data_IF_560759460248
#
_entry.id   IF_560759460248
#
_cell.length_a   1.000
_cell.length_b   1.000
_cell.length_c   1.000
_cell.angle_alpha   90.00
_cell.angle_beta   90.00
_cell.angle_gamma   90.00
#
_symmetry.space_group_name_H-M   'P 1'
#
loop_
_entity.id
_entity.type
_entity.pdbx_description
1 polymer ?
#
# COMPACT_ATOMS: atom_id res chain seq x y z
N UNK A 1 0.19 -27.67 11.72
CA UNK A 1 1.47 -27.04 12.51
C UNK A 1 1.07 -25.74 12.86
N UNK A 2 1.34 -25.50 14.41
CA UNK A 2 1.34 -24.32 14.57
C UNK A 2 2.58 -23.58 14.18
N UNK A 3 2.37 -22.24 13.17
CA UNK A 3 3.57 -21.88 12.49
C UNK A 3 4.06 -20.27 13.50
N UNK A 4 5.62 -20.10 13.38
CA UNK A 4 5.79 -19.35 14.06
C UNK A 4 5.36 -17.97 14.45
N UNK A 5 4.84 -17.71 12.94
CA UNK A 5 3.87 -16.02 12.67
C UNK A 5 3.10 -15.84 12.15
N UNK A 6 2.69 -14.87 12.48
CA UNK A 6 1.07 -14.31 11.86
C UNK A 6 1.28 -13.44 10.55
N UNK A 7 2.23 -12.65 10.99
CA UNK A 7 2.98 -11.69 9.75
C UNK A 7 4.69 -12.16 9.16
N UNK A 8 4.96 -12.22 8.40
CA UNK A 8 6.46 -12.74 7.53
C UNK A 8 6.66 -11.65 6.49
N UNK A 9 7.73 -10.68 6.67
CA UNK A 9 7.85 -9.61 5.56
C UNK A 9 9.77 -10.32 5.48
N UNK A 10 9.82 -10.60 4.26
CA UNK A 10 11.01 -11.29 4.23
C UNK A 10 11.84 -10.48 2.74
N UNK A 11 12.97 -9.82 3.11
CA UNK A 11 13.82 -8.81 2.08
C UNK A 11 12.46 -7.97 1.17
N UNK A 12 11.44 -7.36 1.66
CA UNK A 12 10.83 -6.45 0.76
C UNK A 12 11.34 -5.33 0.77
N UNK A 13 11.34 -5.07 -0.66
CA UNK A 13 11.28 -3.70 -1.31
C UNK A 13 10.37 -2.62 -1.65
N UNK A 14 10.79 -1.25 -2.05
CA UNK A 14 9.23 -0.76 -2.13
C UNK A 14 10.41 0.23 -3.01
N UNK A 15 10.25 0.50 -4.16
CA UNK A 15 10.68 1.38 -5.45
C UNK A 15 9.39 2.53 -5.66
N UNK A 16 9.65 3.80 -5.86
CA UNK A 16 8.27 4.73 -6.33
C UNK A 16 9.15 5.67 -7.08
N UNK A 17 8.09 5.56 -8.65
CA UNK A 17 8.67 6.90 -9.60
C UNK A 17 7.98 7.95 -9.26
N UNK A 18 9.48 8.73 -9.45
CA UNK A 18 9.30 10.25 -9.65
C UNK A 18 8.66 11.36 -10.52
N UNK A 19 7.78 10.53 -11.31
CA UNK A 19 6.70 11.64 -11.82
C UNK A 19 6.40 13.01 -11.30
N UNK A 20 6.94 13.90 -12.40
CA UNK A 20 6.29 15.38 -11.99
C UNK A 20 4.86 15.93 -12.48
N UNK A 21 4.05 15.13 -13.57
CA UNK A 21 3.30 15.22 -13.88
C UNK A 21 2.41 13.49 -14.58
N UNK A 22 1.06 13.81 -14.59
CA UNK A 22 0.97 12.55 -15.42
C UNK A 22 1.07 12.36 -16.35
N UNK A 23 1.00 13.18 -17.14
CA UNK A 23 1.84 13.67 -18.90
C UNK A 23 3.38 13.33 -19.26
N UNK A 24 3.90 13.23 -18.08
CA UNK A 24 5.08 12.36 -18.13
C UNK A 24 5.23 11.01 -17.71
N UNK A 25 3.83 10.47 -17.06
CA UNK A 25 4.15 9.10 -16.64
C UNK A 25 3.51 8.10 -18.44
N UNK A 26 2.36 9.53 -19.19
CA UNK A 26 2.06 8.67 -20.28
C UNK A 26 3.24 8.91 -21.10
N UNK A 27 4.13 9.83 -21.11
CA UNK A 27 5.28 9.67 -22.50
C UNK A 27 6.05 9.01 -21.81
N UNK A 28 6.60 8.39 -20.83
CA UNK A 28 7.39 7.25 -20.63
C UNK A 28 6.68 6.10 -20.56
N UNK A 29 5.47 5.48 -20.65
CA UNK A 29 4.63 4.60 -20.95
C UNK A 29 4.54 4.79 -22.60
N UNK A 30 4.97 5.28 -23.33
CA UNK A 30 4.88 5.43 -24.82
C UNK A 30 6.31 5.57 -25.34
N UNK A 31 7.26 5.75 -24.53
CA UNK A 31 8.77 6.25 -25.29
C UNK A 31 9.38 4.88 -25.33
N UNK A 32 9.53 4.88 -27.05
CA UNK A 32 10.30 4.04 -27.61
C UNK A 32 12.00 3.70 -27.11
N UNK A 33 12.62 5.31 -26.19
CA UNK A 33 13.72 4.95 -26.41
C UNK A 33 13.32 5.30 -24.26
N UNK A 34 13.81 4.28 -23.36
CA UNK A 34 14.26 4.27 -21.62
C UNK A 34 14.81 4.88 -21.34
N UNK A 35 14.68 6.35 -21.22
CA UNK A 35 15.03 7.64 -19.96
C UNK A 35 14.85 7.15 -19.09
N UNK A 36 16.02 6.86 -18.04
CA UNK A 36 15.80 6.49 -16.34
C UNK A 36 14.71 7.29 -15.91
N UNK A 37 13.57 7.12 -15.48
CA UNK A 37 12.65 7.86 -14.50
C UNK A 37 12.93 7.76 -13.25
N UNK A 38 13.13 8.99 -12.81
CA UNK A 38 13.87 9.07 -11.73
C UNK A 38 12.93 8.69 -10.24
N UNK A 39 13.97 7.68 -9.55
CA UNK A 39 12.82 6.24 -8.55
C UNK A 39 13.52 7.16 -7.14
N UNK A 40 13.12 6.34 -5.91
CA UNK A 40 13.59 6.03 -4.77
C UNK A 40 13.25 5.16 -4.34
N UNK A 41 13.83 3.96 -3.15
CA UNK A 41 13.47 3.23 -2.45
C UNK A 41 12.74 3.65 -1.03
N UNK A 42 11.59 3.64 -1.31
CA UNK A 42 11.06 3.73 0.41
C UNK A 42 11.74 2.86 1.24
N UNK A 43 11.68 1.15 0.67
CA UNK A 43 12.08 0.33 1.17
C UNK A 43 13.02 -0.35 0.61
N UNK A 44 14.23 -1.15 1.65
CA UNK A 44 15.58 -1.33 0.82
C UNK A 44 16.11 -2.68 1.61
N UNK A 45 15.16 -3.64 1.55
CA UNK A 45 14.94 -4.94 1.97
C UNK A 45 14.57 -5.41 3.34
N UNK A 46 13.02 -5.06 4.11
CA UNK A 46 13.11 -5.20 5.45
C UNK A 46 12.76 -6.63 5.23
N UNK A 47 13.28 -7.47 6.39
CA UNK A 47 12.83 -8.78 6.60
C UNK A 47 12.51 -8.54 8.35
N UNK A 48 11.59 -9.12 8.47
CA UNK A 48 11.16 -9.16 10.38
C UNK A 48 9.77 -10.04 10.24
N UNK A 49 9.49 -11.09 11.43
CA UNK A 49 8.43 -11.90 11.41
C UNK A 49 7.57 -11.02 12.86
N UNK A 50 6.13 -11.33 12.55
CA UNK A 50 5.44 -10.87 14.03
C UNK A 50 4.53 -12.15 14.54
N UNK A 51 4.70 -12.50 15.57
CA UNK A 51 4.35 -13.48 16.50
C UNK A 51 2.84 -13.38 16.28
N UNK A 52 1.60 -14.52 16.09
CA UNK A 52 0.27 -14.56 16.71
C UNK A 52 0.42 -13.84 18.11
N UNK A 53 -0.85 -12.97 18.38
CA UNK A 53 -1.18 -12.16 19.69
C UNK A 53 0.05 -10.72 19.78
N UNK A 54 0.85 -10.29 19.21
CA UNK A 54 2.10 -9.84 19.16
C UNK A 54 1.92 -8.23 18.72
N UNK A 55 2.23 -7.40 19.65
CA UNK A 55 1.95 -6.46 19.25
C UNK A 55 3.12 -5.13 18.99
N UNK A 56 3.55 -5.12 17.62
CA UNK A 56 4.40 -4.74 16.75
C UNK A 56 4.55 -3.38 16.42
N UNK A 57 5.19 -2.49 17.84
CA UNK A 57 5.74 -0.93 17.04
C UNK A 57 6.54 -0.51 15.94
N UNK A 58 5.91 0.03 15.01
CA UNK A 58 6.59 0.71 13.85
C UNK A 58 7.16 1.93 14.12
N UNK A 59 8.66 2.22 14.18
CA UNK A 59 9.14 3.87 14.93
C UNK A 59 9.81 4.14 13.99
N UNK A 60 10.50 5.37 13.96
CA UNK A 60 11.31 5.94 12.68
C UNK A 60 10.82 7.82 12.47
N UNK A 61 11.73 8.28 11.54
CA UNK A 61 11.76 9.57 11.43
C UNK A 61 10.61 9.60 10.11
N UNK A 62 10.04 11.14 9.65
CA UNK A 62 8.98 11.04 8.58
C UNK A 62 10.03 10.48 7.73
N UNK A 63 9.18 9.65 6.86
CA UNK A 63 9.80 9.62 5.52
C UNK A 63 10.82 8.28 5.69
N UNK A 64 10.43 7.47 6.83
CA UNK A 64 11.78 6.27 6.67
C UNK A 64 11.18 5.28 6.08
N UNK A 65 9.69 5.23 6.11
CA UNK A 65 9.02 4.04 5.22
C UNK A 65 8.23 3.50 6.10
N UNK A 66 7.71 3.82 7.28
CA UNK A 66 6.87 2.87 8.11
C UNK A 66 5.05 2.73 7.44
N UNK A 67 4.85 3.44 6.94
CA UNK A 67 3.24 3.57 6.25
C UNK A 67 3.92 3.19 5.01
N UNK A 68 4.73 2.97 4.57
CA UNK A 68 4.50 2.17 3.36
C UNK A 68 5.20 0.95 3.76
N UNK A 69 5.30 0.24 4.77
CA UNK A 69 5.31 -1.51 5.19
C UNK A 69 4.17 -1.34 6.00
N UNK A 70 3.63 -0.76 6.42
CA UNK A 70 2.41 -1.25 6.70
C UNK A 70 1.55 -1.42 6.26
N UNK A 71 1.34 -0.77 4.61
CA UNK A 71 0.44 -0.28 3.87
C UNK A 71 0.50 -1.76 2.85
N UNK A 72 1.80 -1.98 2.87
CA UNK A 72 2.49 -3.62 2.10
C UNK A 72 1.64 -4.66 3.31
N UNK A 73 2.10 -4.69 4.03
CA UNK A 73 1.48 -5.58 5.49
C UNK A 73 -0.32 -5.69 5.22
N UNK A 74 -1.08 -5.02 4.95
CA UNK A 74 -2.15 -4.51 5.00
C UNK A 74 -3.01 -4.68 3.35
N UNK A 75 -1.87 -5.30 2.38
CA UNK A 75 -2.59 -5.64 1.40
C UNK A 75 -2.91 -4.48 0.21
N UNK A 76 -2.67 -3.15 1.19
CA UNK A 76 -3.01 -2.19 0.17
C UNK A 76 -2.57 -1.58 -0.94
N UNK A 77 -1.02 -1.40 -0.74
CA UNK A 77 -0.34 -1.68 -1.91
C UNK A 77 0.86 -2.83 -1.86
N UNK A 78 1.45 -3.33 -3.31
CA UNK A 78 2.08 -4.74 -3.72
C UNK A 78 3.38 -4.04 -3.14
N UNK A 79 4.36 -4.89 -2.86
CA UNK A 79 5.87 -4.64 -2.64
C UNK A 79 5.94 -4.99 -4.06
N UNK A 80 7.83 -4.19 -4.08
CA UNK A 80 7.96 -3.85 -5.48
C UNK A 80 9.16 -5.56 -5.86
N UNK A 81 9.75 -6.15 -4.49
CA UNK A 81 9.94 -7.53 -4.21
C UNK A 81 10.23 -8.15 -3.01
N UNK A 82 10.65 -8.88 -3.16
CA UNK A 82 10.17 -10.00 -1.66
C UNK A 82 8.89 -10.65 -1.63
N UNK A 83 9.12 -11.05 -0.50
CA UNK A 83 8.12 -11.42 0.10
C UNK A 83 7.24 -11.26 0.99
N UNK A 84 5.82 -11.15 1.55
CA UNK A 84 5.04 -10.98 2.27
C UNK A 84 4.01 -12.05 2.46
N UNK A 85 4.23 -12.38 3.63
CA UNK A 85 3.15 -13.34 3.92
C UNK A 85 2.00 -13.13 5.35
N UNK A 86 0.93 -12.61 5.24
CA UNK A 86 0.02 -12.59 6.29
C UNK A 86 -1.28 -13.27 6.09
N UNK A 87 -1.41 -13.71 7.46
CA UNK A 87 -2.10 -14.88 7.86
C UNK A 87 -2.95 -14.60 8.74
N UNK A 88 -4.38 -13.78 8.04
CA UNK A 88 -5.42 -13.77 8.92
C UNK A 88 -6.26 -12.36 7.83
N UNK A 89 -7.46 -11.89 8.45
CA UNK A 89 -8.05 -10.81 7.99
C UNK A 89 -7.28 -9.79 8.31
N UNK A 90 -6.91 -8.51 7.48
CA UNK A 90 -6.25 -7.36 8.38
C UNK A 90 -7.57 -6.70 8.11
N UNK A 91 -7.10 -5.51 9.35
CA UNK A 91 -7.72 -4.20 9.18
C UNK A 91 -7.79 -2.87 9.14
N UNK A 92 -6.72 -2.06 8.37
CA UNK A 92 -6.46 -0.95 8.92
C UNK A 92 -6.87 0.87 8.84
N UNK A 93 -6.58 1.20 10.07
CA UNK A 93 -7.07 2.32 11.15
C UNK A 93 -6.12 3.77 10.23
N UNK A 94 -6.09 3.91 9.30
CA UNK A 94 -5.21 5.52 9.45
C UNK A 94 -6.24 6.88 9.50
N UNK A 95 -5.96 7.96 9.54
CA UNK A 95 -6.50 9.22 9.11
C UNK A 95 -6.81 9.30 8.10
N UNK A 96 -8.75 9.10 7.57
CA UNK A 96 -9.40 9.10 7.03
C UNK A 96 -9.14 8.05 5.63
N UNK A 97 -8.77 7.01 5.84
CA UNK A 97 -8.32 5.30 5.62
C UNK A 97 -9.72 5.06 4.90
N UNK A 98 -10.48 5.12 3.58
CA UNK A 98 -10.85 4.24 3.22
C UNK A 98 -12.87 4.78 3.62
N UNK A 99 -12.93 5.88 4.06
CA UNK A 99 -14.53 6.42 3.81
C UNK A 99 -14.45 7.59 2.72
N UNK A 100 -15.48 7.39 2.01
CA UNK A 100 -16.27 7.62 0.97
C UNK A 100 -16.74 9.40 1.26
N UNK A 101 -16.21 10.28 0.53
CA UNK A 101 -16.89 11.92 1.50
C UNK A 101 -18.19 11.74 0.78
N UNK A 102 -18.29 11.26 -0.27
CA UNK A 102 -19.84 11.60 -0.80
C UNK A 102 -20.63 10.93 0.03
N UNK A 103 -20.21 9.69 0.50
CA UNK A 103 -21.59 8.84 1.44
C UNK A 103 -21.24 9.76 2.86
N UNK A 104 -22.69 9.02 3.30
CA UNK A 104 -22.87 9.32 4.49
C UNK A 104 -21.99 8.21 5.93
N UNK A 105 -22.17 9.23 6.80
CA UNK A 105 -21.61 7.95 7.85
C UNK A 105 -22.04 6.33 8.05
N UNK A 106 -23.59 6.63 8.33
CA UNK A 106 -23.98 4.93 8.49
C UNK A 106 -23.40 4.43 6.79
N UNK A 107 -23.57 5.06 5.76
CA UNK A 107 -23.67 4.42 4.60
C UNK A 107 -21.92 3.73 4.58
N UNK A 108 -21.22 4.59 4.80
CA UNK A 108 -19.80 3.89 5.12
C UNK A 108 -19.72 2.97 6.01
N UNK A 109 -20.02 3.06 6.99
CA UNK A 109 -20.46 1.95 7.85
C UNK A 109 -20.85 0.74 7.02
N UNK A 110 -21.65 0.69 6.55
CA UNK A 110 -22.60 -0.30 5.71
C UNK A 110 -21.22 -0.60 4.56
N UNK A 111 -20.58 -0.01 3.67
CA UNK A 111 -19.65 0.62 2.80
C UNK A 111 -18.42 -0.90 3.02
N UNK A 112 -18.11 -0.55 4.49
CA UNK A 112 -16.64 -0.95 5.01
C UNK A 112 -17.31 -2.55 6.05
N UNK A 113 -18.62 -2.84 6.46
CA UNK A 113 -18.23 -4.03 6.80
C UNK A 113 -18.52 -4.97 5.79
N UNK A 114 -19.31 -4.66 4.75
CA UNK A 114 -19.48 -5.15 3.00
C UNK A 114 -18.36 -5.70 2.62
N UNK A 115 -17.38 -4.66 2.42
CA UNK A 115 -15.66 -4.76 1.91
C UNK A 115 -15.19 -5.81 2.84
N UNK A 116 -15.29 -6.28 4.03
CA UNK A 116 -14.76 -6.70 5.00
C UNK A 116 -15.45 -8.39 4.98
N UNK A 117 -16.23 -8.26 3.90
CA UNK A 117 -17.06 -9.95 3.97
C UNK A 117 -18.55 -9.87 5.07
N UNK A 118 -19.10 -9.01 5.54
CA UNK A 118 -19.73 -9.04 6.56
C UNK A 118 -21.03 -9.14 5.58
N UNK A 119 -22.03 -10.01 6.30
CA UNK A 119 -23.34 -10.34 5.57
C UNK A 119 -24.06 -8.90 6.39
N UNK A 120 -25.36 -8.31 5.39
CA UNK A 120 -26.32 -7.26 6.67
C UNK A 120 -26.98 -7.50 7.43
N UNK A 121 -27.44 -8.61 7.72
CA UNK A 121 -27.53 -9.15 8.84
C UNK A 121 -26.75 -8.71 10.80
N UNK A 122 -25.11 -9.07 9.73
CA UNK A 122 -24.26 -9.28 11.10
C UNK A 122 -23.63 -7.62 11.30
N UNK A 123 -24.20 -7.00 10.05
CA UNK A 123 -24.24 -5.34 10.02
C UNK A 123 -24.66 -4.57 10.84
N UNK A 124 -26.26 -4.82 10.77
CA UNK A 124 -27.30 -4.76 11.45
C UNK A 124 -26.79 -4.55 13.39
N UNK A 125 -26.48 -6.31 13.34
CA UNK A 125 -26.43 -6.13 14.68
C UNK A 125 -25.12 -5.81 15.30
N UNK A 126 -23.62 -4.75 14.08
CA UNK A 126 -23.01 -4.51 15.03
C UNK A 126 -23.18 -2.88 15.08
N UNK A 127 -23.95 -2.66 14.84
CA UNK A 127 -24.49 -0.95 13.74
C UNK A 127 -24.76 -0.05 14.93
N UNK A 128 -25.12 -0.57 16.30
CA UNK A 128 -25.74 0.77 17.62
C UNK A 128 -24.50 0.40 18.13
N UNK A 129 -23.31 -0.58 18.20
CA UNK A 129 -21.97 -0.33 18.90
C UNK A 129 -20.89 0.44 18.42
N UNK A 130 -21.30 0.31 16.65
CA UNK A 130 -20.49 1.18 16.06
C UNK A 130 -20.69 2.50 16.12
N UNK A 131 -22.15 2.89 16.17
CA UNK A 131 -22.09 4.26 16.25
C UNK A 131 -22.47 4.59 17.62
N UNK A 132 -22.51 3.94 18.58
CA UNK A 132 -22.08 4.39 20.15
C UNK A 132 -20.76 4.41 20.50
N UNK A 133 -19.73 3.94 19.50
CA UNK A 133 -18.06 4.08 19.81
C UNK A 133 -17.61 5.16 19.07
N UNK A 134 -18.23 5.56 18.02
CA UNK A 134 -17.71 6.59 16.97
C UNK A 134 -18.15 7.68 17.77
N UNK A 135 -19.55 8.21 18.20
CA UNK A 135 -20.15 9.16 19.46
C UNK A 135 -19.50 10.76 18.16
N UNK A 136 -20.44 10.41 17.41
CA UNK A 136 -20.15 11.88 16.16
C UNK A 136 -21.61 12.23 16.10
N UNK A 137 -22.97 11.86 16.78
CA UNK A 137 -24.10 12.32 16.68
C UNK A 137 -24.90 12.37 15.46
N UNK A 138 -25.79 13.28 15.08
CA UNK A 138 -26.44 13.44 14.05
C UNK A 138 -25.60 13.77 12.75
N UNK A 139 -24.79 13.72 12.77
CA UNK A 139 -23.82 13.69 11.98
C UNK A 139 -23.21 12.49 10.73
N UNK A 140 -23.62 11.57 11.98
CA UNK A 140 -23.74 10.17 11.16
C UNK A 140 -24.69 10.06 10.00
N UNK A 141 -25.71 11.05 9.78
CA UNK A 141 -26.40 10.66 8.65
C UNK A 141 -26.29 12.12 7.50
N UNK A 142 -25.14 12.89 7.79
CA UNK A 142 -24.23 13.65 7.22
C UNK A 142 -22.93 13.52 6.28
N UNK A 143 -22.96 13.86 4.81
CA UNK A 143 -21.94 13.03 3.89
C UNK A 143 -20.50 13.44 4.79
N UNK A 144 -19.81 12.35 4.00
CA UNK A 144 -18.26 11.99 4.86
C UNK A 144 -17.71 13.34 4.71
N UNK A 145 -17.94 14.36 3.83
CA UNK A 145 -16.59 15.08 3.54
C UNK A 145 -16.78 16.83 4.21
N UNK A 146 -18.32 16.78 4.88
CA UNK A 146 -18.77 17.83 6.27
C UNK A 146 -17.67 17.06 7.45
N UNK A 147 -16.98 16.13 7.34
CA UNK A 147 -16.97 15.68 8.79
C UNK A 147 -15.37 16.79 8.76
N UNK A 148 -15.27 17.07 10.22
CA UNK A 148 -13.56 17.55 10.42
C UNK A 148 -12.89 15.92 10.60
N UNK A 149 -11.36 16.29 10.79
CA UNK A 149 -10.44 14.89 10.80
C UNK A 149 -10.87 14.20 12.44
N UNK A 150 -10.67 14.56 13.14
CA UNK A 150 -11.46 13.67 14.21
C UNK A 150 -12.52 13.16 14.18
N UNK A 151 -13.89 13.24 13.58
CA UNK A 151 -15.32 12.58 12.99
C UNK A 151 -14.70 11.62 12.28
N UNK A 152 -14.09 11.68 11.79
CA UNK A 152 -13.30 11.08 10.06
C UNK A 152 -12.84 9.80 11.29
N UNK A 153 -11.66 10.04 11.64
CA UNK A 153 -10.59 9.11 12.46
C UNK A 153 -11.63 8.42 12.95
N UNK A 154 -12.88 8.99 14.71
CA UNK A 154 -13.81 8.67 15.23
C UNK A 154 -14.18 7.07 14.54
N UNK A 155 -14.71 7.63 13.52
CA UNK A 155 -15.75 6.78 12.61
C UNK A 155 -14.94 5.49 11.76
N UNK A 156 -13.94 5.78 11.32
CA UNK A 156 -12.40 4.85 10.95
C UNK A 156 -12.11 3.85 12.06
N UNK A 157 -11.83 4.54 12.92
CA UNK A 157 -11.81 3.46 13.84
C UNK A 157 -12.65 2.73 14.86
N UNK A 158 -13.88 3.43 14.84
CA UNK A 158 -15.35 2.74 15.27
C UNK A 158 -15.38 1.46 14.39
N UNK A 159 -15.52 1.65 13.24
CA UNK A 159 -16.02 0.49 12.01
C UNK A 159 -14.71 -0.83 12.10
N UNK A 160 -13.00 -0.27 12.55
CA UNK A 160 -11.86 -0.80 11.88
C UNK A 160 -11.88 -1.93 13.43
N UNK A 161 -12.22 -1.43 14.36
CA UNK A 161 -12.56 -2.61 15.72
C UNK A 161 -13.54 -3.15 16.24
N UNK A 162 -14.95 -3.29 15.60
CA UNK A 162 -16.49 -3.52 15.03
C UNK A 162 -15.97 -5.05 14.23
N UNK A 163 -15.55 -4.81 13.19
CA UNK A 163 -15.15 -6.33 12.33
C UNK A 163 -14.36 -7.13 12.46
N UNK A 164 -13.97 -7.04 13.98
CA UNK A 164 -13.06 -8.33 14.34
C UNK A 164 -12.16 -8.95 13.58
N UNK A 165 -10.98 -8.42 13.29
CA UNK A 165 -10.28 -8.86 12.57
C UNK A 165 -8.90 -9.57 13.05
N UNK A 166 -8.33 -10.25 12.33
CA UNK A 166 -6.98 -11.31 12.61
C UNK A 166 -5.90 -9.84 13.33
N UNK A 167 -5.49 -8.95 12.36
CA UNK A 167 -4.80 -8.58 12.58
C UNK A 167 -5.00 -6.63 12.36
N UNK A 168 -4.91 -5.92 13.42
CA UNK A 168 -5.10 -4.95 13.18
C UNK A 168 -4.20 -4.10 13.12
N UNK A 169 -3.85 -3.36 12.30
CA UNK A 169 -2.90 -2.38 11.66
C UNK A 169 -3.63 -0.88 11.95
N UNK A 170 -2.53 -0.11 12.98
CA UNK A 170 -3.10 1.41 13.29
C UNK A 170 -1.93 2.25 12.73
N UNK A 171 -2.28 3.17 11.61
CA UNK A 171 -1.51 4.31 11.30
C UNK A 171 -1.36 5.60 12.05
N UNK A 172 -0.80 5.84 12.74
CA UNK A 172 -0.92 7.63 13.62
C UNK A 172 -2.61 7.83 13.74
N UNK A 173 -3.77 6.81 14.02
CA UNK A 173 -4.65 7.14 14.04
C UNK A 173 -5.58 7.64 15.57
N UNK A 174 -4.42 7.15 16.83
CA UNK A 174 -4.84 7.90 17.93
C UNK A 174 -4.71 8.99 18.16
N UNK A 175 -3.70 10.11 17.73
CA UNK A 175 -3.58 11.15 17.98
C UNK A 175 -4.62 12.02 17.60
N UNK A 176 -6.17 11.44 17.05
CA UNK A 176 -7.09 12.58 16.38
C UNK A 176 -8.61 12.11 17.20
N UNK A 177 -8.43 12.88 18.60
CA UNK A 177 -9.40 12.70 19.13
C UNK A 177 -9.48 13.36 20.58
N UNK A 178 -10.41 13.49 21.62
CA UNK A 178 -10.32 13.70 23.01
C UNK A 178 -10.13 13.12 23.43
N UNK A 179 -9.26 13.11 24.87
CA UNK A 179 -8.79 11.92 26.25
C UNK A 179 -9.63 10.55 26.00
N UNK A 180 -11.25 11.52 26.27
CA UNK A 180 -12.35 10.17 26.26
C UNK A 180 -12.03 9.34 24.97
N UNK A 181 -12.09 9.62 23.84
CA UNK A 181 -12.08 8.63 22.90
C UNK A 181 -10.65 8.02 23.01
N UNK A 182 -9.60 8.56 22.89
CA UNK A 182 -8.37 8.22 23.65
C UNK A 182 -8.33 7.16 23.75
N UNK A 183 -8.92 6.76 25.33
CA UNK A 183 -9.18 6.18 26.50
C UNK A 183 -10.30 4.84 25.70
N UNK A 184 -11.11 5.38 25.55
CA UNK A 184 -11.82 4.00 24.77
C UNK A 184 -10.84 3.36 23.28
N UNK A 185 -10.36 3.95 22.82
CA UNK A 185 -8.82 3.17 21.84
C UNK A 185 -7.95 2.46 22.79
N UNK A 186 -7.68 2.83 23.97
CA UNK A 186 -6.87 2.32 24.16
C UNK A 186 -7.16 1.02 24.80
N UNK A 187 -8.45 1.28 25.53
CA UNK A 187 -8.62 0.07 26.22
C UNK A 187 -9.21 -1.21 25.04
N UNK A 188 -10.01 -0.71 24.02
CA UNK A 188 -10.62 -1.53 22.95
C UNK A 188 -9.18 -2.48 22.06
N UNK A 189 -7.80 -1.46 22.42
CA UNK A 189 -6.89 -2.22 21.91
C UNK A 189 -6.16 -3.18 22.92
N UNK A 190 -5.81 -3.10 23.79
CA UNK A 190 -5.98 -3.77 25.20
C UNK A 190 -6.78 -4.66 25.15
N UNK A 191 -8.38 -5.01 25.07
CA UNK A 191 -9.20 -6.18 24.42
C UNK A 191 -8.56 -6.92 23.56
N UNK A 192 -8.40 -6.45 22.10
CA UNK A 192 -7.73 -7.03 21.21
C UNK A 192 -6.24 -7.92 21.18
N UNK A 193 -5.54 -7.27 22.67
CA UNK A 193 -4.17 -7.85 22.69
C UNK A 193 -4.76 -9.36 23.83
N UNK A 194 -5.76 -8.89 24.77
CA UNK A 194 -6.00 -10.24 25.62
C UNK A 194 -6.80 -11.56 24.97
N UNK A 195 -7.14 -10.67 23.59
CA UNK A 195 -7.82 -11.96 22.76
C UNK A 195 -7.09 -12.49 21.85
N UNK A 196 -5.82 -12.31 22.01
CA UNK A 196 -4.59 -12.92 21.21
C UNK A 196 -4.26 -12.20 19.43
N UNK A 197 -5.07 -10.99 19.39
CA UNK A 197 -4.97 -10.40 18.24
C UNK A 197 -3.71 -9.50 17.84
N UNK A 198 -3.25 -9.71 16.78
CA UNK A 198 -2.12 -9.46 15.92
C UNK A 198 -2.54 -7.65 15.70
N UNK A 199 -1.70 -7.03 16.57
CA UNK A 199 -1.25 -5.32 16.19
C UNK A 199 -0.16 -4.92 15.49
N UNK A 200 0.06 -4.15 14.41
CA UNK A 200 0.75 -3.19 14.02
C UNK A 200 0.39 -1.84 14.60
N UNK A 201 1.52 -1.26 15.36
CA UNK A 201 1.19 0.10 15.90
C UNK A 201 2.20 1.28 15.20
N UNK A 202 1.71 1.97 14.45
CA UNK A 202 2.72 3.11 13.98
C UNK A 202 2.12 4.51 14.87
N UNK A 203 3.38 4.99 15.82
CA UNK A 203 2.99 6.15 15.53
C UNK A 203 4.85 6.86 16.17
N UNK A 204 4.12 8.25 16.13
CA UNK A 204 5.30 9.08 16.28
C UNK A 204 6.02 9.44 17.50
N UNK A 205 4.71 9.06 18.68
CA UNK A 205 4.39 9.10 19.87
C UNK A 205 5.56 7.81 20.71
N UNK A 206 6.75 7.87 21.01
CA UNK A 206 7.37 7.01 21.97
C UNK A 206 6.42 6.34 23.39
N UNK A 207 5.65 7.02 23.87
CA UNK A 207 5.39 6.86 25.33
C UNK A 207 3.76 6.27 24.69
N UNK A 208 3.43 5.82 23.92
CA UNK A 208 2.12 5.36 23.33
C UNK A 208 2.91 4.16 22.76
N UNK A 209 3.78 3.93 22.21
CA UNK A 209 4.93 2.53 21.97
C UNK A 209 5.13 1.73 23.08
N UNK A 210 5.12 2.44 24.05
CA UNK A 210 6.04 1.55 25.30
C UNK A 210 4.95 1.03 25.93
N UNK A 211 3.69 2.05 26.23
CA UNK A 211 2.54 1.66 26.65
C UNK A 211 1.94 0.36 25.69
N UNK A 212 1.91 0.22 24.72
CA UNK A 212 1.19 -0.12 24.30
C UNK A 212 1.99 -1.46 23.18
N UNK A 213 3.35 -1.44 22.81
CA UNK A 213 3.72 -2.61 22.02
C UNK A 213 4.55 -3.65 23.05
N UNK A 214 4.40 -4.77 22.28
CA UNK A 214 5.40 -6.26 23.21
C UNK A 214 7.32 -6.28 22.74
N UNK A 215 7.01 -5.37 21.24
CA UNK A 215 8.53 -5.31 20.55
C UNK A 215 8.42 -4.03 19.88
N UNK A 216 9.20 -3.85 19.06
CA UNK A 216 9.68 -2.61 17.99
C UNK A 216 10.22 -2.77 17.11
N UNK A 217 10.34 -2.36 16.08
CA UNK A 217 10.75 -2.06 14.49
C UNK A 217 11.10 -0.59 14.30
N UNK A 218 12.37 -0.83 14.59
CA UNK A 218 12.95 0.62 13.87
C UNK A 218 13.26 0.93 12.46
N UNK A 219 12.56 1.73 11.72
CA UNK A 219 12.82 1.86 10.28
C UNK A 219 13.60 3.35 10.31
N UNK A 220 14.55 3.04 9.34
CA UNK A 220 15.23 4.51 9.03
C UNK A 220 15.34 4.04 7.65
N UNK A 221 15.16 5.14 7.17
CA UNK A 221 15.60 5.81 5.92
C UNK A 221 14.97 4.00 4.91
N UNK A 222 14.10 3.60 4.76
CA UNK A 222 13.74 2.39 4.41
C UNK A 222 14.85 0.96 4.57
N UNK A 223 15.34 1.03 5.79
CA UNK A 223 16.00 0.40 6.27
C UNK A 223 15.21 -0.23 7.75
N UNK A 224 15.45 -1.62 7.73
CA UNK A 224 15.48 -2.43 9.34
C UNK A 224 16.87 -2.05 10.15
N UNK A 225 16.81 -0.85 11.37
CA UNK A 225 17.79 -0.44 11.49
C UNK A 225 18.35 -1.67 13.14
N UNK A 226 17.04 -2.17 13.53
CA UNK A 226 16.71 -2.52 14.71
C UNK A 226 15.48 -2.95 14.82
N UNK A 227 15.32 -4.30 15.47
CA UNK A 227 14.20 -5.16 16.31
C UNK A 227 14.00 -5.39 17.18
N UNK A 228 13.58 -5.50 18.20
CA UNK A 228 13.64 -6.28 19.30
C UNK A 228 12.10 -6.02 20.25
N UNK A 229 12.87 -5.94 22.04
CA UNK A 229 12.15 -5.36 22.99
C UNK A 229 11.92 -4.36 23.06
N UNK A 230 10.70 -3.52 23.11
CA UNK A 230 10.20 -2.38 23.73
C UNK A 230 10.95 -1.48 23.82
N UNK A 231 11.32 -1.76 25.14
CA UNK A 231 12.03 -0.60 26.37
C UNK A 231 13.65 -0.46 25.72
N UNK A 232 14.09 -1.39 25.40
CA UNK A 232 15.43 -1.28 24.47
C UNK A 232 15.67 -0.34 22.69
N UNK A 233 15.00 -0.87 22.45
CA UNK A 233 14.75 0.09 21.27
C UNK A 233 14.15 1.50 21.63
N UNK A 234 13.37 1.81 21.94
CA UNK A 234 12.78 3.21 22.07
C UNK A 234 13.79 3.55 22.77
N UNK A 235 14.79 3.42 23.99
CA UNK A 235 15.99 3.81 24.78
C UNK A 235 16.75 4.65 23.19
N UNK A 236 17.11 3.66 22.59
CA UNK A 236 18.50 3.49 21.52
C UNK A 236 17.51 4.61 20.25
N UNK A 237 16.43 4.50 20.18
CA UNK A 237 15.59 5.49 18.93
C UNK A 237 15.36 7.01 19.95
N UNK A 238 15.65 6.82 21.16
CA UNK A 238 15.78 8.44 21.93
C UNK A 238 16.88 8.91 21.73
N UNK A 239 18.31 8.01 22.24
CA UNK A 239 19.50 8.55 21.79
C UNK A 239 19.92 9.17 20.42
N UNK A 240 18.89 8.74 19.65
CA UNK A 240 19.57 8.67 18.04
C UNK A 240 18.83 10.25 17.84
N UNK A 241 17.54 10.61 18.57
CA UNK A 241 17.11 11.75 18.09
C UNK A 241 17.53 12.67 19.26
N UNK A 242 18.32 12.35 19.96
CA UNK A 242 18.69 13.65 20.55
C UNK A 242 19.95 13.81 20.36
N UNK A 243 21.15 12.66 19.93
CA UNK A 243 21.41 13.11 18.91
C UNK A 243 21.83 14.17 17.72
N UNK A 244 20.40 13.71 17.14
CA UNK A 244 19.97 14.44 15.57
C UNK A 244 19.76 16.26 16.35
N UNK A 245 18.82 16.10 17.31
CA UNK A 245 18.55 17.67 17.46
C UNK A 245 19.79 18.31 17.60
N UNK A 246 20.69 17.48 18.55
CA UNK A 246 21.90 18.86 18.79
C UNK A 246 22.56 18.74 17.51
N UNK A 247 22.61 18.22 16.08
CA UNK A 247 23.53 18.70 15.28
C UNK A 247 22.46 20.22 14.51
N UNK A 248 23.61 21.00 14.35
CA UNK A 248 23.27 22.31 13.88
C UNK A 248 22.62 22.01 12.60
N UNK A 249 21.92 22.94 12.27
CA UNK A 249 21.09 23.49 10.43
C UNK A 249 21.67 22.57 9.65
N UNK A 250 23.18 23.00 9.06
CA UNK A 250 23.91 22.56 7.96
C UNK A 250 24.05 20.92 8.15
N UNK A 251 24.73 20.54 9.43
CA UNK A 251 24.73 19.15 9.49
C UNK A 251 23.61 18.09 9.57
N UNK A 252 22.25 18.07 10.08
CA UNK A 252 21.20 18.08 10.05
C UNK A 252 20.44 17.78 8.27
N UNK A 253 20.97 18.79 7.39
CA UNK A 253 20.33 18.84 6.16
C UNK A 253 21.78 17.89 5.59
N UNK A 254 23.03 18.31 5.48
CA UNK A 254 24.10 17.37 5.23
C UNK A 254 23.48 15.96 5.72
N UNK A 255 23.11 15.44 6.54
CA UNK A 255 22.83 14.04 7.06
C UNK A 255 21.61 13.41 5.87
N UNK A 256 20.45 14.11 6.09
CA UNK A 256 19.07 14.04 5.28
C UNK A 256 19.39 13.67 3.92
N UNK A 257 20.12 14.53 3.25
CA UNK A 257 20.68 14.49 1.82
C UNK A 257 21.45 13.14 1.83
N UNK A 258 22.21 12.56 2.39
CA UNK A 258 23.32 11.81 2.62
C UNK A 258 22.37 10.09 2.52
N UNK A 259 21.57 10.35 3.26
CA UNK A 259 20.54 9.46 3.75
C UNK A 259 19.12 9.22 2.79
N UNK A 260 18.95 10.07 2.22
CA UNK A 260 18.00 10.31 0.83
C UNK A 260 18.40 9.89 -0.54
N UNK A 261 20.08 10.23 -0.45
CA UNK A 261 20.82 9.72 -1.97
C UNK A 261 21.15 8.16 -1.56
N UNK A 262 21.68 7.25 -0.59
CA UNK A 262 21.47 5.95 -0.41
C UNK A 262 20.11 5.32 -0.62
N UNK A 263 18.66 6.32 -0.81
CA UNK A 263 17.58 5.82 -0.86
C UNK A 263 17.47 5.73 -2.62
N UNK A 264 17.95 6.46 -3.20
CA UNK A 264 18.16 6.54 -4.70
C UNK A 264 18.99 5.73 -5.15
N UNK A 265 20.13 5.85 -4.56
CA UNK A 265 21.75 4.80 -5.32
C UNK A 265 21.41 3.12 -4.57
N UNK A 266 20.68 2.99 -4.30
CA UNK A 266 20.19 1.42 -3.88
C UNK A 266 19.97 0.55 -4.96
N UNK A 267 20.91 -0.29 -4.93
CA UNK A 267 20.69 -0.94 -6.45
C UNK A 267 20.26 -2.44 -5.40
N UNK A 268 19.01 -3.01 -6.42
CA UNK A 268 18.71 -3.90 -6.40
C UNK A 268 19.01 -5.64 -6.57
N UNK A 269 20.10 -4.90 -7.66
CA UNK A 269 20.45 -6.71 -8.17
C UNK A 269 21.97 -6.71 -7.38
N UNK A 270 22.31 -5.97 -6.62
CA UNK A 270 23.68 -6.09 -5.48
C UNK A 270 23.11 -6.28 -4.32
N UNK A 271 21.81 -6.16 -4.01
CA UNK A 271 21.12 -6.44 -2.44
C UNK A 271 21.00 -8.47 -3.35
N UNK A 272 20.46 -8.40 -4.20
CA UNK A 272 19.85 -9.47 -4.42
C UNK A 272 21.18 -10.67 -4.45
N UNK A 273 22.38 -10.37 -5.15
CA UNK A 273 23.40 -10.56 -4.85
C UNK A 273 24.05 -11.23 -3.54
N UNK A 274 23.91 -9.36 -2.45
CA UNK A 274 24.04 -10.36 -1.24
C UNK A 274 23.26 -11.39 -0.65
N UNK A 275 21.92 -11.57 -0.72
CA UNK A 275 21.22 -12.09 -0.18
C UNK A 275 21.65 -13.76 -0.54
N UNK A 276 21.43 -13.78 -2.01
CA UNK A 276 22.20 -15.38 -2.60
C UNK A 276 23.24 -15.64 -1.97
N UNK A 277 24.65 -14.76 -1.60
CA UNK A 277 25.66 -15.29 -0.73
C UNK A 277 25.28 -15.61 0.52
N UNK A 278 24.78 -15.03 1.47
CA UNK A 278 24.06 -15.28 2.96
C UNK A 278 23.13 -16.65 2.93
N UNK A 279 22.76 -16.87 2.10
CA UNK A 279 21.60 -18.06 1.76
C UNK A 279 22.80 -19.39 1.48
N UNK A 280 23.76 -19.31 0.85
CA UNK A 280 24.64 -20.10 0.33
C UNK A 280 25.70 -20.03 1.31
N UNK A 281 26.22 -19.19 2.28
CA UNK A 281 26.67 -19.63 3.38
C UNK A 281 26.12 -20.27 4.54
N UNK A 282 24.59 -19.78 4.75
CA UNK A 282 23.96 -20.65 6.07
C UNK A 282 23.74 -22.02 5.16
N UNK A 283 23.59 -22.30 4.33
CA UNK A 283 22.93 -23.73 3.55
C UNK A 283 24.45 -24.17 2.41
N UNK A 284 25.01 -24.99 2.89
CA UNK A 284 26.10 -24.76 1.34
C UNK A 284 25.62 -26.00 0.55
N UNK A 285 25.03 -26.98 0.98
CA UNK A 285 24.28 -28.22 0.05
C UNK A 285 23.37 -27.68 -0.49
N UNK A 286 22.26 -26.66 -0.38
CA UNK A 286 21.46 -26.08 -1.37
C UNK A 286 22.08 -25.88 -2.63
N UNK A 287 21.58 -26.30 -3.53
CA UNK A 287 21.61 -26.06 -5.13
C UNK A 287 20.40 -25.03 -5.44
N UNK A 288 21.27 -24.27 -6.20
CA UNK A 288 20.52 -23.49 -7.24
C UNK A 288 19.45 -22.07 -6.54
N UNK A 289 20.60 -21.77 -5.14
CA UNK A 289 20.21 -20.65 -4.43
C UNK A 289 19.87 -19.61 -5.08
N UNK A 290 20.75 -18.78 -6.33
CA UNK A 290 20.53 -17.79 -7.14
C UNK A 290 18.97 -17.70 -8.19
N UNK A 291 18.57 -19.43 -8.51
CA UNK A 291 17.58 -19.06 -8.87
C UNK A 291 15.84 -19.18 -7.74
N UNK A 292 16.46 -20.17 -6.71
CA UNK A 292 15.10 -19.70 -5.62
C UNK A 292 15.51 -18.64 -4.94
N UNK A 293 16.48 -17.78 -4.74
CA UNK A 293 16.54 -16.36 -4.19
C UNK A 293 15.55 -15.20 -5.17
N UNK A 294 16.18 -15.41 -6.79
CA UNK A 294 15.41 -14.57 -7.54
C UNK A 294 13.68 -15.14 -7.59
N UNK A 295 13.10 -16.08 -7.45
CA UNK A 295 11.63 -16.71 -7.33
C UNK A 295 10.75 -15.90 -6.15
N UNK A 296 11.74 -15.82 -4.85
CA UNK A 296 11.57 -15.21 -3.90
C UNK A 296 11.39 -13.76 -3.65
N UNK A 297 12.28 -13.37 -4.70
CA UNK A 297 12.05 -11.64 -4.94
C UNK A 297 11.00 -11.30 -5.79
N UNK A 298 10.79 -12.19 -6.96
CA UNK A 298 9.41 -11.51 -7.34
C UNK A 298 8.67 -12.48 -8.01
N UNK A 299 8.30 -14.03 -7.20
CA UNK A 299 7.40 -15.01 -8.02
C UNK A 299 6.16 -14.12 -6.64
N UNK A 300 6.01 -13.92 -5.46
CA UNK A 300 4.54 -13.19 -5.26
C UNK A 300 4.26 -11.77 -5.43
N UNK A 301 4.91 -11.24 -6.72
CA UNK A 301 4.94 -9.66 -7.06
C UNK A 301 3.83 -9.82 -8.74
N UNK A 302 3.08 -9.16 -8.65
CA UNK A 302 2.09 -8.81 -9.84
C UNK A 302 2.88 -7.63 -10.51
N UNK A 303 3.76 -8.23 -11.77
CA UNK A 303 4.76 -7.09 -12.03
C UNK A 303 3.53 -6.16 -12.78
N UNK A 304 3.59 -5.22 -12.77
CA UNK A 304 3.03 -3.98 -13.10
C UNK A 304 3.47 -3.18 -14.50
N UNK A 305 4.70 -3.70 -14.76
CA UNK A 305 4.99 -3.32 -16.23
C UNK A 305 4.29 -4.50 -16.95
N UNK A 306 3.57 -4.48 -17.89
CA UNK A 306 3.26 -5.58 -19.36
C UNK A 306 4.35 -5.91 -20.40
N UNK A 307 4.41 -7.14 -19.91
CA UNK A 307 5.00 -8.17 -20.79
C UNK A 307 5.63 -7.70 -22.42
N UNK A 308 6.41 -7.62 -23.09
CA UNK A 308 6.40 -7.46 -24.48
C UNK A 308 5.02 -8.03 -25.28
N UNK A 309 4.54 -9.60 -24.97
CA UNK A 309 3.58 -10.21 -25.74
C UNK A 309 2.44 -8.91 -25.04
N UNK A 310 2.01 -8.82 -23.91
CA UNK A 310 0.94 -8.13 -23.68
C UNK A 310 0.67 -6.72 -24.33
N UNK A 311 2.05 -6.18 -24.47
CA UNK A 311 1.99 -4.66 -25.10
C UNK A 311 1.90 -4.83 -26.43
N UNK A 312 2.39 -6.19 -27.18
CA UNK A 312 1.91 -6.38 -28.80
C UNK A 312 0.19 -6.57 -28.54
N UNK A 313 -0.34 -7.38 -27.80
CA UNK A 313 -1.81 -7.58 -28.24
C UNK A 313 -2.58 -6.62 -27.78
N UNK A 314 -1.94 -4.71 -27.00
CA UNK A 314 -2.42 -4.05 -26.32
C UNK A 314 -2.82 -2.99 -27.57
N UNK A 315 -1.33 -2.98 -28.71
CA UNK A 315 -1.05 -2.42 -29.39
C UNK A 315 -2.34 -2.84 -30.87
N UNK A 316 -2.37 -4.24 -30.74
CA UNK A 316 -3.05 -4.64 -31.79
C UNK A 316 -4.17 -4.30 -31.47
N UNK A 317 -5.21 -4.56 -30.65
CA UNK A 317 -6.25 -3.94 -30.18
C UNK A 317 -6.67 -2.32 -30.27
N UNK A 318 -5.79 -1.89 -29.61
CA UNK A 318 -5.83 -0.17 -30.35
C UNK A 318 -5.82 0.25 -31.68
N UNK A 319 -4.79 -0.50 -32.70
CA UNK A 319 -4.81 -0.77 -33.93
C UNK A 319 -6.44 -0.78 -34.44
N UNK A 320 -6.83 -1.91 -34.10
CA UNK A 320 -7.92 -3.00 -34.64
C UNK A 320 -9.62 -1.35 -34.02
N UNK A 321 -9.37 -1.40 -32.84
CA UNK A 321 -10.34 -0.27 -32.31
C UNK A 321 -10.23 1.15 -33.26
N UNK A 322 -8.87 1.72 -33.65
CA UNK A 322 -9.13 2.94 -34.57
C UNK A 322 -9.38 2.54 -35.92
N UNK A 323 -9.28 1.41 -36.36
CA UNK A 323 -9.56 0.92 -37.43
C UNK A 323 -10.70 0.76 -37.66
N UNK A 324 -11.42 0.47 -36.53
CA UNK A 324 -13.28 -0.23 -36.78
C UNK A 324 -14.37 1.41 -36.61
N UNK A 325 -13.26 1.97 -35.58
CA UNK A 325 -14.30 3.46 -35.69
C UNK A 325 -13.96 4.60 -36.63
N UNK A 326 -12.38 4.57 -37.50
CA UNK A 326 -12.67 5.44 -38.76
C UNK A 326 -13.26 4.49 -39.82
N UNK A 327 -13.92 3.22 -40.20
CA UNK A 327 -14.52 2.39 -40.94
C UNK A 327 -15.86 3.08 -40.71
N UNK A 328 -16.38 3.18 -39.05
CA UNK A 328 -17.22 3.57 -39.09
C UNK A 328 -18.03 5.42 -39.64
N UNK A 329 -16.72 5.59 -39.21
CA UNK A 329 -16.90 7.43 -39.42
C UNK A 329 -16.65 7.48 -41.15
N UNK A 330 -16.02 6.72 -41.91
CA UNK A 330 -16.18 6.69 -43.03
C UNK A 330 -17.85 6.28 -43.72
N UNK A 331 -18.27 5.81 -43.07
CA UNK A 331 -19.46 5.01 -43.78
C UNK A 331 -19.66 3.98 -44.62
N UNK A 332 -17.97 3.36 -44.44
CA UNK A 332 -18.04 1.97 -45.60
C UNK A 332 -18.17 0.88 -44.07
N UNK A 333 -18.42 -0.27 -45.15
CA UNK A 333 -18.85 -1.90 -44.31
C UNK A 333 -17.04 -2.24 -44.27
N UNK A 334 -16.96 -2.92 -42.71
CA UNK A 334 -15.76 -3.67 -42.70
C UNK A 334 -15.52 -4.37 -43.47
N UNK A 335 -15.92 -5.08 -44.12
CA UNK A 335 -16.18 -6.21 -45.50
C UNK A 335 -15.05 -5.57 -46.88
N UNK A 336 -15.69 -4.16 -47.00
CA UNK A 336 -15.21 -3.33 -48.18
C UNK A 336 -14.13 -2.66 -48.00
N UNK A 337 -13.46 -2.25 -46.97
CA UNK A 337 -12.84 -1.67 -46.13
C UNK A 337 -11.18 -2.63 -46.20
N UNK A 338 -11.37 -3.74 -46.02
CA UNK A 338 -10.61 -4.79 -46.16
C UNK A 338 -10.51 -5.22 -46.98
N UNK A 339 -11.35 -5.53 -48.33
CA UNK A 339 -11.17 -5.60 -49.78
C UNK A 339 -10.49 -4.62 -50.36
N UNK A 340 -10.60 -3.64 -50.27
CA UNK A 340 -10.30 -2.12 -50.79
C UNK A 340 -9.67 -0.89 -49.87
N UNK A 341 -8.41 -0.77 -49.24
CA UNK A 341 -8.25 -0.73 -47.85
C UNK A 341 -8.32 1.09 -48.57
N UNK A 342 -8.12 1.67 -49.65
CA UNK A 342 -7.76 2.69 -50.57
C UNK A 342 -9.59 3.69 -49.73
N UNK A 343 -10.42 2.72 -49.80
CA UNK A 343 -11.88 3.03 -49.08
C UNK A 343 -12.21 3.82 -47.80
N UNK A 344 -10.89 3.66 -46.96
CA UNK A 344 -10.89 4.72 -45.90
C UNK A 344 -10.02 6.35 -46.05
N UNK A 345 -9.70 6.42 -47.36
CA UNK A 345 -9.61 7.82 -47.26
C UNK A 345 -10.04 8.77 -48.19
N UNK A 346 -11.44 7.93 -48.97
CA UNK A 346 -12.48 8.58 -49.89
C UNK A 346 -13.31 8.64 -48.64
N UNK A 347 -14.08 9.52 -48.02
CA UNK A 347 -15.12 9.77 -47.34
C UNK A 347 -16.16 9.79 -48.50
N UNK A 348 -17.11 8.91 -48.41
CA UNK A 348 -18.73 8.52 -49.01
C UNK A 348 -19.37 9.97 -48.66
N UNK A 349 -19.95 10.48 -49.58
CA UNK A 349 -20.81 12.05 -49.06
C UNK A 349 -22.30 11.35 -49.46
N UNK A 350 -22.46 10.53 -49.66
CA UNK A 350 -24.19 9.66 -49.67
C UNK A 350 -24.45 8.48 -49.07
N UNK A 351 -25.11 8.20 -48.07
CA UNK A 351 -25.61 6.96 -48.04
C UNK A 351 -27.00 6.78 -48.43
N UNK A 352 -27.82 6.31 -49.21
CA UNK A 352 -28.82 5.65 -49.90
C UNK A 352 -29.29 5.13 -48.84
N UNK A 353 -30.84 4.52 -48.63
CA UNK A 353 -31.51 3.85 -47.48
C UNK A 353 -31.54 2.57 -47.87
N UNK A 354 -31.22 2.05 -48.55
CA UNK A 354 -31.13 0.95 -49.20
C UNK A 354 -29.26 0.34 -48.80
N UNK A 355 -28.71 0.74 -48.67
CA UNK A 355 -26.95 0.47 -48.12
C UNK A 355 -25.75 0.16 -49.36
N UNK A 356 -26.45 0.18 -50.86
CA UNK A 356 -25.88 0.13 -51.78
C UNK A 356 -24.70 1.39 -52.33
N UNK A 357 -23.37 1.22 -52.48
CA UNK A 357 -22.53 1.93 -52.78
C UNK A 357 -22.37 2.52 -54.34
N UNK A 358 -22.68 3.95 -54.28
CA UNK A 358 -21.85 3.87 -55.96
C UNK A 358 -20.87 5.67 -55.90
N UNK A 359 -19.93 5.45 -57.15
CA UNK A 359 -18.85 6.43 -56.38
C UNK A 359 -19.17 7.48 -56.92
#
# INVERSE_FOLDING_TARGET
MATDYKIMVQNVTKEYDLFKTQSEKLRAFFALNRKPVPHFWSLMGISLKVKPGETLGLIGVNGSGKSTLSNIISGIIPQTSGIVDVRGDTSIIAIGAGLRGNLTGLENIRLKALMQGLTNEEIDALMDDIVSFADIGDFLYQPVKSYSSGMKSRLGFSIAVHVNPDILIIDEALSVGDDTFYQKCVDKISEFKAEGKTIIFVSHSLKQVEMLCDRVAWIHYGNLKEIGDTDTIVSDYRQFVKWFKDLNKKEKKQFQLKMKEAQKEFDIDAFQASVVEKRQKANPSEQNVAAKVKKDFYGSVISEKMSFGSRLVTLLVLVLLFFTCWTNLSGHSLTEVVSNPSALVHPTSHVDRTGSLHK
#
